data_IF_812617079046
#
_entry.id   IF_812617079046
#
_cell.length_a   1.000
_cell.length_b   1.000
_cell.length_c   1.000
_cell.angle_alpha   90.00
_cell.angle_beta   90.00
_cell.angle_gamma   90.00
#
_symmetry.space_group_name_H-M   'P 1'
#
loop_
_entity.id
_entity.type
_entity.pdbx_description
1 polymer ?
#
# COMPACT_ATOMS: atom_id res chain seq x y z
N UNK A 1 -16.71 -4.57 4.61
CA UNK A 1 -16.66 -3.17 6.05
C UNK A 1 -16.65 -1.73 5.05
N UNK A 2 -17.69 -0.93 5.83
CA UNK A 2 -17.87 0.44 5.23
C UNK A 2 -16.82 1.23 6.14
N UNK A 3 -15.94 2.26 5.84
CA UNK A 3 -15.21 3.60 6.23
C UNK A 3 -15.65 4.49 5.09
N UNK A 4 -15.02 5.42 6.13
CA UNK A 4 -15.67 7.24 5.44
C UNK A 4 -14.35 7.15 4.86
N UNK A 5 -14.35 8.18 3.50
CA UNK A 5 -13.80 8.64 2.71
C UNK A 5 -12.75 9.86 3.71
N UNK A 6 -13.51 10.47 4.38
CA UNK A 6 -13.20 11.78 4.73
C UNK A 6 -13.15 11.51 6.73
N UNK A 7 -11.90 11.77 7.28
CA UNK A 7 -12.08 11.77 8.53
C UNK A 7 -11.19 12.84 9.14
N UNK A 8 -12.01 13.41 10.58
CA UNK A 8 -10.66 14.02 11.28
C UNK A 8 -9.99 13.42 11.98
N UNK A 9 -8.32 13.79 11.59
CA UNK A 9 -7.32 13.12 12.64
C UNK A 9 -6.47 14.19 12.73
N UNK A 10 -5.31 13.21 13.87
CA UNK A 10 -4.15 14.64 13.86
C UNK A 10 -3.08 14.35 12.57
N UNK A 11 -2.60 15.58 12.48
CA UNK A 11 -1.44 15.37 11.28
C UNK A 11 -0.17 15.83 11.74
N UNK A 12 0.66 15.06 11.74
CA UNK A 12 1.95 14.71 11.94
C UNK A 12 2.95 16.19 11.40
N UNK A 13 2.51 16.81 10.38
CA UNK A 13 2.97 17.82 10.16
C UNK A 13 2.56 19.24 10.26
N UNK A 14 1.27 19.20 10.40
CA UNK A 14 0.47 20.28 11.05
C UNK A 14 0.55 20.58 12.51
N UNK A 15 0.41 19.32 12.98
CA UNK A 15 0.62 19.52 14.33
C UNK A 15 -0.81 19.61 15.26
N UNK A 16 -1.56 19.55 14.39
CA UNK A 16 -3.12 19.98 14.48
C UNK A 16 -3.93 18.87 14.40
N UNK A 17 -5.33 18.71 14.73
CA UNK A 17 -6.33 18.09 14.31
C UNK A 17 -6.71 18.87 12.93
N UNK A 18 -6.83 18.30 11.28
CA UNK A 18 -7.23 18.17 10.13
C UNK A 18 -8.64 17.49 9.62
N UNK A 19 -9.03 17.32 8.57
CA UNK A 19 -9.51 16.79 8.18
C UNK A 19 -9.04 16.14 7.18
N UNK A 20 -8.82 15.21 6.65
CA UNK A 20 -7.98 14.12 6.13
C UNK A 20 -8.58 13.54 5.35
N UNK A 21 -7.96 13.14 4.11
CA UNK A 21 -8.87 12.30 2.94
C UNK A 21 -8.08 10.91 3.03
N UNK A 22 -9.15 9.84 3.05
CA UNK A 22 -8.62 8.90 2.96
C UNK A 22 -8.77 7.74 1.39
N UNK A 23 -7.47 7.55 1.42
CA UNK A 23 -6.89 6.52 0.24
C UNK A 23 -6.59 5.21 0.64
N UNK A 24 -6.97 3.89 -0.67
CA UNK A 24 -6.43 2.85 -0.72
C UNK A 24 -5.15 2.46 -1.30
N UNK A 25 -3.72 2.33 -0.85
CA UNK A 25 -3.09 2.18 -1.88
C UNK A 25 -3.04 0.73 -2.60
N UNK A 26 -2.60 1.11 -3.91
CA UNK A 26 -2.39 0.04 -5.02
C UNK A 26 -0.86 0.18 -5.24
N UNK A 27 -0.68 -0.78 -5.27
CA UNK A 27 0.50 -1.41 -5.83
C UNK A 27 1.33 -1.39 -7.33
N UNK A 28 1.93 -0.82 -7.43
CA UNK A 28 2.65 -0.42 -8.56
C UNK A 28 2.95 -1.77 -9.08
N UNK A 29 3.59 -1.70 -10.13
CA UNK A 29 4.53 -2.74 -11.55
C UNK A 29 5.13 -2.89 -10.66
N UNK A 30 6.55 -3.75 -10.66
CA UNK A 30 8.23 -3.65 -10.35
C UNK A 30 8.97 -2.74 -11.28
N UNK A 31 10.15 -1.98 -10.49
CA UNK A 31 10.52 -1.05 -11.48
C UNK A 31 12.09 -2.04 -12.36
N UNK A 32 12.25 -1.85 -13.53
CA UNK A 32 12.83 -2.70 -14.05
C UNK A 32 14.36 -2.76 -13.75
N UNK A 33 14.64 -0.92 -13.47
CA UNK A 33 15.81 -0.67 -12.92
C UNK A 33 16.60 -0.98 -11.30
N UNK A 34 15.79 -1.74 -10.79
CA UNK A 34 15.81 -1.74 -9.47
C UNK A 34 17.08 -2.87 -9.19
N UNK A 35 17.86 -2.58 -8.51
CA UNK A 35 18.84 -3.91 -8.20
C UNK A 35 18.72 -5.18 -8.35
N UNK A 36 17.56 -5.37 -7.19
CA UNK A 36 16.90 -7.31 -7.09
C UNK A 36 16.23 -7.21 -8.65
N UNK A 37 16.06 -6.70 -9.31
CA UNK A 37 15.20 -7.00 -10.63
C UNK A 37 16.87 -7.61 -11.77
N UNK A 38 17.42 -6.37 -11.61
CA UNK A 38 18.78 -6.84 -12.35
C UNK A 38 19.38 -8.00 -11.81
N UNK A 39 19.92 -8.40 -10.73
CA UNK A 39 20.13 -9.60 -10.29
C UNK A 39 19.57 -10.59 -10.70
N UNK A 40 18.28 -10.70 -10.35
CA UNK A 40 17.34 -11.72 -11.25
C UNK A 40 17.24 -11.74 -12.92
N UNK A 41 17.17 -10.71 -13.41
CA UNK A 41 17.42 -11.24 -15.12
C UNK A 41 18.78 -11.35 -15.42
N UNK A 42 19.73 -10.91 -14.80
CA UNK A 42 21.57 -11.75 -14.79
C UNK A 42 21.02 -13.08 -14.37
N UNK A 43 20.37 -13.81 -13.61
CA UNK A 43 19.89 -15.20 -12.93
C UNK A 43 19.88 -16.03 -13.91
N UNK A 44 18.19 -15.37 -14.53
CA UNK A 44 17.53 -16.04 -15.60
C UNK A 44 18.39 -16.26 -16.84
N UNK A 45 19.28 -15.44 -17.19
CA UNK A 45 19.90 -15.51 -19.02
C UNK A 45 20.61 -16.78 -18.68
N UNK A 46 20.74 -17.41 -19.84
CA UNK A 46 21.22 -18.55 -20.00
C UNK A 46 20.28 -19.65 -19.78
N UNK A 47 20.78 -20.49 -20.20
CA UNK A 47 20.37 -22.56 -19.91
C UNK A 47 20.77 -23.22 -18.56
N UNK A 48 18.83 -23.09 -17.95
CA UNK A 48 19.14 -23.26 -16.81
C UNK A 48 17.37 -23.41 -16.04
N UNK A 49 17.56 -24.18 -15.32
CA UNK A 49 16.02 -24.31 -14.57
C UNK A 49 15.84 -22.59 -13.69
N UNK A 50 14.27 -22.38 -13.27
CA UNK A 50 13.80 -21.37 -12.24
C UNK A 50 14.85 -20.72 -11.40
N UNK A 51 15.77 -19.79 -11.17
CA UNK A 51 17.19 -19.54 -10.16
C UNK A 51 16.13 -19.05 -8.86
N UNK A 52 14.83 -19.35 -8.31
CA UNK A 52 14.09 -18.82 -7.08
C UNK A 52 13.43 -19.68 -6.88
N UNK A 53 12.82 -19.78 -5.06
CA UNK A 53 11.24 -20.63 -5.23
C UNK A 53 10.26 -19.52 -5.52
N UNK A 54 9.57 -20.18 -6.00
CA UNK A 54 8.26 -19.51 -6.10
C UNK A 54 7.08 -19.86 -4.99
N UNK A 55 6.58 -19.22 -4.03
CA UNK A 55 5.41 -19.32 -3.43
C UNK A 55 3.86 -19.77 -4.41
N UNK A 56 3.36 -20.63 -4.48
CA UNK A 56 1.93 -21.18 -4.94
C UNK A 56 0.53 -20.64 -4.66
N UNK A 57 0.65 -20.42 -3.12
CA UNK A 57 -0.44 -19.72 -2.26
C UNK A 57 -0.65 -18.19 -2.29
N UNK A 58 -1.83 -17.51 -2.08
CA UNK A 58 -2.49 -16.33 -1.77
C UNK A 58 -3.32 -16.79 -0.64
N UNK A 59 -3.20 -15.83 0.76
CA UNK A 59 -3.80 -15.41 1.45
C UNK A 59 -5.36 -15.09 1.19
N UNK A 60 -6.06 -15.27 1.40
CA UNK A 60 -7.71 -15.43 1.14
C UNK A 60 -8.02 -13.28 1.56
N UNK A 61 -7.38 -12.75 2.50
CA UNK A 61 -7.94 -11.74 3.00
C UNK A 61 -6.00 -10.88 3.12
N UNK A 62 -6.12 -10.30 2.77
CA UNK A 62 -4.81 -9.16 3.00
C UNK A 62 -5.09 -8.01 4.06
N UNK A 63 -3.94 -7.03 4.79
CA UNK A 63 -4.01 -6.20 5.48
C UNK A 63 -3.75 -5.22 4.54
N UNK A 64 -4.99 -4.08 4.84
CA UNK A 64 -5.18 -2.91 4.11
C UNK A 64 -4.32 -1.75 4.23
N UNK A 65 -3.63 -0.92 3.20
CA UNK A 65 -2.70 -0.22 3.25
C UNK A 65 -3.30 1.36 3.15
N UNK A 66 -3.89 2.41 4.57
CA UNK A 66 -4.30 3.12 4.15
C UNK A 66 -3.60 4.73 4.41
N UNK A 67 -3.55 5.10 3.46
CA UNK A 67 -2.72 7.00 3.45
C UNK A 67 -3.72 7.51 3.81
N UNK A 68 -3.55 8.49 4.56
CA UNK A 68 -4.56 9.67 5.13
C UNK A 68 -3.87 10.82 4.69
N UNK A 69 -4.19 11.89 3.26
CA UNK A 69 -4.31 13.11 2.98
C UNK A 69 -4.42 14.09 3.93
N UNK A 70 -3.64 15.06 4.19
CA UNK A 70 -4.33 16.36 4.93
C UNK A 70 -4.86 16.89 3.99
N UNK A 71 -5.63 17.98 4.04
CA UNK A 71 -6.66 18.93 3.25
C UNK A 71 -5.92 19.80 3.71
N UNK A 72 -5.22 20.56 4.54
CA UNK A 72 -4.52 21.38 4.62
C UNK A 72 -2.47 22.04 4.30
N UNK A 73 -2.32 20.64 4.31
CA UNK A 73 -0.79 20.46 3.90
C UNK A 73 -0.40 19.66 2.83
N UNK A 74 -1.30 18.79 2.14
CA UNK A 74 -1.31 18.04 0.99
C UNK A 74 -0.35 16.46 1.16
N UNK A 75 -0.21 16.99 2.77
CA UNK A 75 0.97 15.19 2.80
C UNK A 75 0.14 14.07 3.20
N UNK A 76 0.57 13.03 2.78
CA UNK A 76 -0.02 11.59 2.86
C UNK A 76 0.98 10.92 4.01
N UNK A 77 0.10 10.75 5.46
CA UNK A 77 0.72 9.80 6.31
C UNK A 77 0.08 8.48 6.39
N UNK A 78 0.94 7.49 6.97
CA UNK A 78 0.44 6.61 7.42
C UNK A 78 -0.41 5.94 9.21
N UNK A 79 -0.77 5.31 9.35
CA UNK A 79 -1.60 5.32 10.67
C UNK A 79 -1.57 4.26 10.94
N UNK A 80 -0.27 3.23 11.73
CA UNK A 80 -0.70 2.01 12.63
C UNK A 80 -0.53 0.95 11.24
N UNK A 81 -0.38 -0.17 11.55
CA UNK A 81 -1.00 -1.45 10.74
C UNK A 81 -2.48 -1.58 10.32
N UNK A 82 -2.99 -1.98 8.93
CA UNK A 82 -4.13 -2.09 8.81
C UNK A 82 -4.55 -3.41 9.26
N UNK A 83 -5.61 -3.25 8.96
CA UNK A 83 -6.25 -4.58 9.54
C UNK A 83 -6.63 -5.50 8.33
N UNK A 84 -7.19 -6.84 8.39
CA UNK A 84 -7.60 -7.65 7.22
C UNK A 84 -9.06 -7.61 7.27
N UNK A 85 -9.67 -7.36 5.82
CA UNK A 85 -11.26 -7.63 5.56
C UNK A 85 -11.34 -8.11 4.20
N UNK A 86 -12.47 -9.15 4.23
CA UNK A 86 -12.70 -9.66 2.68
C UNK A 86 -13.24 -8.68 1.91
N UNK A 87 -14.21 -7.38 2.23
CA UNK A 87 -14.70 -6.29 1.10
C UNK A 87 -14.65 -5.26 2.04
N UNK A 88 -13.98 -4.20 1.21
CA UNK A 88 -13.88 -2.92 2.20
C UNK A 88 -14.05 -1.69 1.10
N UNK A 89 -15.43 -0.75 1.39
CA UNK A 89 -15.82 -0.01 0.70
C UNK A 89 -15.33 1.70 1.37
N UNK A 90 -15.21 2.35 0.80
CA UNK A 90 -15.64 3.80 1.04
C UNK A 90 -17.28 4.65 0.95
N UNK A 91 -17.68 4.83 2.51
CA UNK A 91 -19.17 5.74 2.03
C UNK A 91 -18.35 6.71 2.28
N UNK A 92 -19.08 7.69 0.95
CA UNK A 92 -19.71 8.68 0.79
C UNK A 92 -20.15 9.54 1.83
N UNK A 93 -19.76 10.28 2.83
CA UNK A 93 -21.06 11.08 3.54
C UNK A 93 -21.64 11.96 2.66
#
# INVERSE_FOLDING_TARGET
MKFPKVMRTYCPKCNKHTVHEVEMVKKKSRRTMAQGQRRFNRKLKGYGSFPRPQPDYEKSTKKIDLRYKCTVCGKKHMRGQGWRAKKFEFVKK
#
